data_IF_714476653447
#
_entry.id   IF_714476653447
#
_cell.length_a   1.000
_cell.length_b   1.000
_cell.length_c   1.000
_cell.angle_alpha   90.00
_cell.angle_beta   90.00
_cell.angle_gamma   90.00
#
_symmetry.space_group_name_H-M   'P 1'
#
loop_
_entity.id
_entity.type
_entity.pdbx_description
1 polymer ?
#
# COMPACT_ATOMS: atom_id res chain seq x y z
N UNK A 1 22.56 7.42 9.72
CA UNK A 1 21.39 6.33 9.43
C UNK A 1 20.07 6.56 9.92
N UNK A 2 19.35 6.55 9.57
CA UNK A 2 17.90 7.16 9.86
C UNK A 2 17.23 6.19 11.11
N UNK A 3 16.52 6.27 11.93
CA UNK A 3 15.82 5.89 12.64
C UNK A 3 14.30 5.56 11.63
N UNK A 4 13.46 4.38 12.39
CA UNK A 4 12.22 3.46 11.51
C UNK A 4 11.37 4.72 11.64
N UNK A 5 11.22 5.39 12.24
CA UNK A 5 10.03 6.63 12.48
C UNK A 5 10.02 7.51 11.22
N UNK A 6 11.63 7.52 10.60
CA UNK A 6 11.66 9.11 9.93
C UNK A 6 11.51 8.32 8.34
N UNK A 7 10.51 7.18 8.30
CA UNK A 7 10.38 6.30 6.96
C UNK A 7 9.23 6.19 6.88
N UNK A 8 8.71 6.91 5.52
CA UNK A 8 7.27 6.63 5.76
C UNK A 8 6.62 6.01 4.62
N UNK A 9 5.40 5.13 4.55
CA UNK A 9 4.65 4.86 3.85
C UNK A 9 3.06 5.80 3.71
N UNK A 10 3.21 6.02 2.36
CA UNK A 10 2.04 6.88 1.54
C UNK A 10 1.29 6.10 1.07
N UNK A 11 0.25 5.84 1.93
CA UNK A 11 -1.28 5.16 1.49
C UNK A 11 -1.85 5.84 0.48
N UNK A 12 -1.73 7.42 0.37
CA UNK A 12 -2.52 7.82 0.11
C UNK A 12 -2.23 8.68 -1.50
N UNK A 13 -0.85 8.28 -1.79
CA UNK A 13 -0.71 8.46 -2.85
C UNK A 13 -0.08 7.51 -4.17
N UNK A 14 -1.53 7.54 -5.28
CA UNK A 14 -1.68 6.48 -5.97
C UNK A 14 -0.25 6.71 -7.11
N UNK A 15 0.44 5.30 -7.18
CA UNK A 15 1.89 5.48 -7.77
C UNK A 15 1.88 4.38 -9.30
N UNK A 16 2.64 4.43 -10.05
CA UNK A 16 2.49 3.45 -11.28
C UNK A 16 3.71 3.67 -12.16
N UNK A 17 4.74 2.53 -11.83
CA UNK A 17 5.94 2.18 -12.50
C UNK A 17 6.14 0.68 -12.65
N UNK A 18 6.17 0.60 -14.20
CA UNK A 18 6.72 -0.72 -14.86
C UNK A 18 7.10 -1.85 -13.76
N UNK A 19 6.97 -2.72 -13.73
CA UNK A 19 5.26 -3.72 -13.77
C UNK A 19 4.09 -3.01 -12.78
N UNK A 20 4.66 -2.41 -11.64
CA UNK A 20 4.24 -2.16 -10.63
C UNK A 20 3.07 -0.68 -10.23
N UNK A 21 1.66 -1.15 -9.72
CA UNK A 21 0.85 -0.24 -9.11
C UNK A 21 0.75 -0.20 -7.92
N UNK A 22 1.30 0.65 -6.95
CA UNK A 22 0.87 1.14 -6.10
C UNK A 22 -0.86 2.15 -6.35
N UNK A 23 -1.65 0.96 -5.29
CA UNK A 23 -3.19 1.89 -4.70
C UNK A 23 -3.46 2.19 -3.80
N UNK A 24 -3.67 3.02 -3.36
CA UNK A 24 -4.61 3.28 -1.38
C UNK A 24 -4.95 2.66 -1.61
N UNK A 25 -4.79 1.58 -0.04
CA UNK A 25 -5.53 0.70 0.65
C UNK A 25 -6.54 0.98 1.66
N UNK A 26 -8.07 0.40 0.88
CA UNK A 26 -9.01 0.99 1.57
C UNK A 26 -10.01 1.72 1.07
N UNK A 27 -11.12 0.75 0.28
CA UNK A 27 -12.18 1.51 -0.83
C UNK A 27 -12.51 2.65 -0.94
N UNK A 28 -12.79 3.14 0.54
CA UNK A 28 -13.39 4.49 0.76
C UNK A 28 -12.16 5.81 0.35
N UNK A 29 -11.39 5.29 1.42
CA UNK A 29 -9.64 6.25 0.94
C UNK A 29 -9.53 6.36 -0.58
N UNK A 30 -9.64 5.41 -1.62
CA UNK A 30 -9.29 5.30 -2.75
C UNK A 30 -10.42 6.59 -3.40
N UNK A 31 -11.82 6.41 -3.02
CA UNK A 31 -12.85 7.09 -3.85
C UNK A 31 -12.82 8.59 -3.07
N UNK A 32 -12.42 9.13 -1.81
CA UNK A 32 -12.36 10.23 -1.64
C UNK A 32 -10.87 10.93 -1.97
N UNK A 33 -9.89 10.02 -2.27
CA UNK A 33 -8.71 10.83 -2.89
C UNK A 33 -9.22 10.43 -4.49
N UNK A 34 -9.99 10.29 -5.24
CA UNK A 34 -10.34 10.04 -6.44
C UNK A 34 -9.27 9.43 -7.29
N UNK A 35 -8.97 8.53 -6.85
CA UNK A 35 -7.96 7.74 -7.41
C UNK A 35 -7.98 7.30 -8.40
N UNK A 36 -7.61 6.54 -9.65
CA UNK A 36 -8.45 6.29 -10.99
C UNK A 36 -7.29 4.62 -10.57
N UNK A 37 -6.65 4.57 -9.91
CA UNK A 37 -5.96 3.23 -9.68
C UNK A 37 -6.89 1.78 -9.79
N UNK A 38 -7.17 0.53 -10.05
CA UNK A 38 -7.85 -0.29 -9.84
C UNK A 38 -7.09 -1.07 -8.61
N UNK A 39 -7.81 -1.38 -7.51
CA UNK A 39 -7.14 -1.99 -6.06
C UNK A 39 -6.66 -3.19 -7.11
N UNK A 40 -7.55 -4.19 -7.40
CA UNK A 40 -6.74 -5.52 -7.92
C UNK A 40 -5.51 -5.40 -8.30
N UNK A 41 -4.91 -4.44 -9.11
CA UNK A 41 -3.38 -4.34 -9.55
C UNK A 41 -2.67 -3.89 -8.55
N UNK A 42 -2.66 -3.65 -7.38
CA UNK A 42 -2.45 -2.97 -6.16
C UNK A 42 -1.19 -4.33 -5.78
N UNK A 43 -0.21 -3.67 -5.75
CA UNK A 43 0.91 -4.84 -5.61
C UNK A 43 1.36 -4.53 -4.17
N UNK A 44 1.15 -3.46 -3.57
CA UNK A 44 1.67 -3.61 -1.98
C UNK A 44 1.75 -4.83 -1.00
N UNK A 45 0.67 -5.44 -1.39
CA UNK A 45 0.20 -6.63 -0.20
C UNK A 45 0.35 -8.13 -1.32
N UNK A 46 0.98 -8.15 -2.53
CA UNK A 46 1.58 -9.39 -3.08
C UNK A 46 2.47 -9.88 -2.37
N UNK A 47 2.86 -11.41 -2.59
CA UNK A 47 3.93 -12.08 -1.91
C UNK A 47 5.22 -11.57 -2.44
N UNK A 48 5.52 -11.12 -3.64
CA UNK A 48 6.64 -10.31 -4.09
C UNK A 48 6.78 -9.47 -3.12
N UNK A 49 5.91 -8.19 -2.71
CA UNK A 49 6.18 -7.17 -1.98
C UNK A 49 6.54 -6.90 -0.61
N UNK A 50 7.63 -6.10 -0.65
CA UNK A 50 7.87 -5.68 0.89
C UNK A 50 6.83 -5.48 1.89
N UNK A 51 5.91 -4.37 1.30
CA UNK A 51 4.90 -3.70 2.26
C UNK A 51 4.64 -4.74 3.22
N UNK A 52 4.21 -5.79 3.37
CA UNK A 52 3.13 -6.67 4.48
C UNK A 52 4.81 -6.71 5.50
N UNK A 53 6.39 -6.91 4.97
CA UNK A 53 7.16 -7.19 6.16
C UNK A 53 7.71 -5.56 7.03
N UNK A 54 7.44 -4.62 5.57
CA UNK A 54 7.80 -3.11 6.57
C UNK A 54 6.48 -2.49 7.68
N UNK A 55 5.23 -3.00 7.24
CA UNK A 55 4.01 -3.18 8.37
C UNK A 55 4.83 -3.90 9.65
N UNK A 56 5.16 -5.09 9.31
CA UNK A 56 5.04 -5.58 10.54
C UNK A 56 6.91 -5.40 11.20
N UNK A 57 7.53 -5.19 10.68
CA UNK A 57 8.77 -4.78 11.49
C UNK A 57 8.58 -3.14 12.06
N UNK A 58 8.23 -2.02 11.61
CA UNK A 58 7.33 -0.84 12.02
C UNK A 58 5.92 -1.53 13.49
N UNK A 59 5.43 -2.02 13.57
CA UNK A 59 4.51 -2.55 14.22
C UNK A 59 3.26 -1.60 13.88
N UNK A 60 2.89 -1.43 12.54
CA UNK A 60 2.03 -0.77 12.10
C UNK A 60 0.86 -1.75 11.84
N UNK A 61 -0.44 -0.91 12.08
CA UNK A 61 -2.07 -1.78 11.37
C UNK A 61 -1.68 -1.97 9.90
N UNK A 62 -2.15 -2.84 9.03
CA UNK A 62 -2.25 -2.85 7.95
C UNK A 62 -4.03 -2.55 7.50
N UNK A 63 -3.83 -1.40 6.80
CA UNK A 63 -5.00 -0.33 6.35
C UNK A 63 -6.21 -1.55 5.95
N UNK A 64 -7.15 -1.39 6.62
CA UNK A 64 -8.81 -2.18 5.87
C UNK A 64 -9.05 -2.73 4.71
N UNK A 65 -9.09 -4.04 4.35
CA UNK A 65 -9.03 -4.54 3.21
C UNK A 65 -7.93 -4.99 2.28
N UNK A 66 -6.66 -4.18 2.92
CA UNK A 66 -5.24 -5.05 2.30
C UNK A 66 -5.62 -6.74 2.16
N UNK A 67 -6.47 -7.64 2.72
CA UNK A 67 -6.66 -8.82 2.33
C UNK A 67 -6.95 -9.13 1.41
N UNK A 68 -8.34 -8.24 0.89
CA UNK A 68 -8.97 -8.56 -0.98
C UNK A 68 -7.99 -8.14 -2.05
N UNK A 69 -6.20 -7.76 -1.59
CA UNK A 69 -5.69 -7.21 -2.66
C UNK A 69 -4.39 -8.32 -2.38
N UNK A 70 -4.51 -9.26 -1.87
CA UNK A 70 -3.02 -10.46 -1.76
C UNK A 70 -3.27 -11.07 -2.68
N UNK A 71 -4.37 -11.38 -3.94
CA UNK A 71 -4.06 -12.30 -4.49
C UNK A 71 -3.65 -11.97 -5.93
#
# INVERSE_FOLDING_TARGET
MLKKEEIHFFNDIAYYHVPFTHCPTGEQTRLDLKCHCNPKDNFDWKGYSCTSKFFELNGIAKPEGYEKEMD
#
